data_IF_187349230735
#
_entry.id   IF_187349230735
#
_cell.length_a   1.000
_cell.length_b   1.000
_cell.length_c   1.000
_cell.angle_alpha   90.00
_cell.angle_beta   90.00
_cell.angle_gamma   90.00
#
_symmetry.space_group_name_H-M   'P 1'
#
loop_
_entity.id
_entity.type
_entity.pdbx_description
1 polymer ?
#
# COMPACT_ATOMS: atom_id res chain seq x y z
N UNK A 1 -25.26 -9.10 0.22
CA UNK A 1 -23.38 -9.63 0.84
C UNK A 1 -22.83 -8.82 0.15
N UNK A 2 -22.48 -9.09 -0.93
CA UNK A 2 -21.63 -8.20 -1.99
C UNK A 2 -21.69 -6.24 -2.03
N UNK A 3 -22.63 -5.99 -1.99
CA UNK A 3 -22.93 -4.05 -2.08
C UNK A 3 -22.45 -3.98 -0.33
N UNK A 4 -22.17 -5.21 0.53
CA UNK A 4 -21.71 -4.69 2.14
C UNK A 4 -19.93 -4.86 2.02
N UNK A 5 -19.81 -5.55 1.07
CA UNK A 5 -18.46 -5.35 1.33
C UNK A 5 -18.11 -4.98 0.35
N UNK A 6 -18.19 -4.03 -0.45
CA UNK A 6 -18.05 -2.90 -1.71
C UNK A 6 -18.01 -1.52 -0.76
N UNK A 7 -19.30 -1.11 0.09
CA UNK A 7 -19.07 -0.38 1.25
C UNK A 7 -18.11 -0.31 2.29
N UNK A 8 -17.80 -1.13 3.12
CA UNK A 8 -17.06 -1.11 3.69
C UNK A 8 -15.57 -1.15 3.22
N UNK A 9 -15.50 -0.94 2.07
CA UNK A 9 -14.29 -1.23 0.80
C UNK A 9 -13.62 0.15 1.13
N UNK A 10 -14.95 1.22 0.10
CA UNK A 10 -14.63 2.42 0.22
C UNK A 10 -14.36 3.33 1.36
N UNK A 11 -15.13 3.06 2.60
CA UNK A 11 -15.03 3.36 4.20
C UNK A 11 -13.13 3.25 4.30
N UNK A 12 -12.65 1.89 3.84
CA UNK A 12 -11.07 1.88 4.24
C UNK A 12 -10.22 2.26 3.03
N UNK A 13 -10.89 2.64 2.14
CA UNK A 13 -10.04 3.08 1.49
C UNK A 13 -9.88 4.84 1.46
N UNK A 14 -10.92 4.95 2.22
CA UNK A 14 -10.93 7.00 2.82
C UNK A 14 -10.05 7.18 3.43
N UNK A 15 -9.73 6.03 4.54
CA UNK A 15 -8.87 6.19 6.11
C UNK A 15 -7.88 5.81 5.60
N UNK A 16 -6.98 4.61 4.20
CA UNK A 16 -6.07 4.66 4.11
C UNK A 16 -5.35 6.13 3.21
N UNK A 17 -6.43 6.61 2.30
CA UNK A 17 -6.01 8.16 1.68
C UNK A 17 -5.32 8.83 2.41
N UNK A 18 -6.44 9.29 4.00
CA UNK A 18 -6.07 10.16 4.82
C UNK A 18 -4.76 9.61 5.59
N UNK A 19 -4.30 8.53 5.96
CA UNK A 19 -2.70 8.21 6.10
C UNK A 19 -1.97 8.18 5.37
N UNK A 20 -2.18 7.95 4.32
CA UNK A 20 -1.00 9.11 3.12
C UNK A 20 -0.73 10.26 2.91
N UNK A 21 -2.11 10.91 3.24
CA UNK A 21 -1.85 12.47 3.34
C UNK A 21 -1.32 12.94 4.69
N UNK A 22 -1.30 12.31 5.45
CA UNK A 22 -1.06 12.75 6.97
C UNK A 22 0.84 12.12 7.02
N UNK A 23 1.18 11.36 6.76
CA UNK A 23 2.72 10.68 6.56
C UNK A 23 3.38 11.86 5.67
N UNK A 24 2.70 12.03 4.79
CA UNK A 24 3.37 13.04 3.88
C UNK A 24 3.15 14.42 4.69
N UNK A 25 2.51 14.88 5.35
CA UNK A 25 1.91 16.18 5.85
C UNK A 25 3.39 16.75 6.86
N UNK A 26 3.71 15.42 7.97
CA UNK A 26 4.29 15.71 9.13
C UNK A 26 5.63 15.81 8.99
N UNK A 27 6.15 16.39 7.76
CA UNK A 27 7.84 16.66 7.14
C UNK A 27 8.51 17.67 8.23
N UNK A 28 8.08 17.63 9.46
CA UNK A 28 8.50 18.98 10.24
C UNK A 28 8.44 18.49 11.68
N UNK A 29 9.64 17.05 11.67
CA UNK A 29 9.84 16.96 12.86
C UNK A 29 10.74 17.49 14.04
N UNK A 30 10.92 18.39 14.46
CA UNK A 30 12.12 19.19 15.51
C UNK A 30 12.97 17.77 15.89
N UNK A 31 14.68 18.58 15.58
CA UNK A 31 15.45 17.22 16.73
C UNK A 31 15.51 17.32 18.09
N UNK A 32 14.35 17.73 18.84
CA UNK A 32 14.56 17.51 20.50
C UNK A 32 14.30 16.27 20.82
N UNK A 33 15.52 14.81 19.84
CA UNK A 33 15.54 13.80 20.54
C UNK A 33 15.04 13.23 22.12
N UNK A 34 14.15 12.24 21.94
CA UNK A 34 14.14 11.55 23.73
C UNK A 34 12.82 12.13 24.33
N UNK A 35 11.94 13.59 23.70
CA UNK A 35 11.32 13.76 24.16
C UNK A 35 9.83 12.76 24.09
N UNK A 36 8.85 12.60 24.87
CA UNK A 36 7.55 11.74 24.72
C UNK A 36 7.05 12.12 23.60
N UNK A 37 6.84 13.86 23.47
CA UNK A 37 6.46 14.13 22.28
C UNK A 37 7.02 14.00 20.94
N UNK A 38 8.36 13.84 20.52
CA UNK A 38 8.87 12.95 19.76
C UNK A 38 9.13 11.48 19.02
N UNK A 39 8.82 10.60 20.29
CA UNK A 39 7.88 9.41 20.19
C UNK A 39 6.79 9.23 19.64
N UNK A 40 6.01 10.20 19.59
CA UNK A 40 4.37 10.15 19.46
C UNK A 40 4.44 10.62 17.67
N UNK A 41 5.35 11.89 17.67
CA UNK A 41 5.28 12.39 16.45
C UNK A 41 5.66 10.99 15.57
N UNK A 42 7.12 10.36 15.57
CA UNK A 42 7.55 9.25 14.83
C UNK A 42 6.67 8.48 15.18
N UNK A 43 6.08 7.99 16.34
CA UNK A 43 4.49 7.04 15.76
C UNK A 43 3.76 7.00 14.53
N UNK A 44 3.19 8.28 15.13
CA UNK A 44 2.22 9.11 13.84
C UNK A 44 2.42 9.23 12.60
N UNK A 45 3.79 9.36 12.25
CA UNK A 45 4.71 9.92 10.82
C UNK A 45 5.08 8.31 10.49
N UNK A 46 5.71 7.81 11.31
CA UNK A 46 6.70 6.75 10.22
C UNK A 46 6.36 5.16 11.00
N UNK A 47 5.49 5.00 11.81
CA UNK A 47 5.06 3.39 12.17
C UNK A 47 3.46 3.34 12.02
N UNK A 48 2.58 4.01 12.40
CA UNK A 48 1.31 3.90 12.33
C UNK A 48 0.83 3.80 10.62
N UNK A 49 0.65 5.05 9.79
CA UNK A 49 0.80 4.99 8.55
C UNK A 49 1.27 4.25 7.73
N UNK A 50 2.36 3.17 7.56
CA UNK A 50 2.98 2.72 6.93
C UNK A 50 2.41 1.14 6.64
N UNK A 51 0.95 0.94 7.01
CA UNK A 51 0.09 -0.28 6.38
C UNK A 51 -0.53 0.27 5.35
N UNK A 52 -0.86 2.23 5.12
CA UNK A 52 -1.80 2.12 4.36
C UNK A 52 -1.18 1.78 2.67
N UNK A 53 0.08 2.05 2.66
CA UNK A 53 -0.04 1.85 1.18
C UNK A 53 -0.05 0.23 0.33
N UNK A 54 0.50 -0.30 1.43
CA UNK A 54 0.56 -1.76 1.33
C UNK A 54 -0.75 -2.43 1.06
N UNK A 55 -1.97 -2.08 2.21
CA UNK A 55 -3.16 -2.21 2.09
C UNK A 55 -3.88 -1.88 1.43
N UNK A 56 -3.85 -0.80 0.94
CA UNK A 56 -4.27 0.05 -0.56
C UNK A 56 -4.00 -1.47 -2.18
N UNK A 57 -2.69 -1.68 -2.02
CA UNK A 57 -2.08 -2.53 -3.06
C UNK A 57 -3.19 -3.93 -3.38
N UNK A 58 -2.97 -4.15 -1.95
CA UNK A 58 -3.72 -5.59 -1.47
C UNK A 58 -5.33 -5.43 -1.88
N UNK A 59 -6.25 -4.35 -1.68
CA UNK A 59 -7.21 -4.16 -1.93
C UNK A 59 -7.47 -4.01 -3.31
N UNK A 60 -6.34 -3.19 -3.64
CA UNK A 60 -6.82 -3.16 -5.35
C UNK A 60 -6.58 -4.18 -6.05
N UNK A 61 -5.57 -5.12 -5.63
CA UNK A 61 -5.13 -6.25 -6.49
C UNK A 61 -6.62 -7.61 -6.54
N UNK A 62 -7.02 -7.32 -4.70
CA UNK A 62 -8.12 -8.29 -4.40
C UNK A 62 -9.26 -7.50 -5.32
N UNK A 63 -9.76 -6.54 -5.70
CA UNK A 63 -11.06 -6.31 -6.31
C UNK A 63 -10.74 -6.08 -7.99
N UNK A 64 -9.16 -5.78 -8.37
CA UNK A 64 -8.96 -5.76 -9.91
C UNK A 64 -9.10 -7.52 -10.26
N UNK A 65 -8.77 -8.39 -9.46
CA UNK A 65 -8.79 -9.72 -9.77
C UNK A 65 -10.35 -10.87 -9.50
N UNK A 66 -11.20 -9.64 -8.93
CA UNK A 66 -12.93 -10.32 -8.26
C UNK A 66 -13.60 -10.54 -9.62
N UNK A 67 -14.16 -11.50 -9.64
CA UNK A 67 -14.83 -12.46 -10.45
C UNK A 67 -13.93 -13.44 -11.65
N UNK A 68 -14.80 -14.49 -11.44
CA UNK A 68 -14.22 -16.27 -11.66
C UNK A 68 -13.60 -16.09 -13.04
N UNK A 69 -12.97 -14.96 -14.36
CA UNK A 69 -12.88 -14.91 -15.53
C UNK A 69 -12.42 -14.19 -15.75
N UNK A 70 -10.88 -14.11 -16.03
CA UNK A 70 -9.92 -13.10 -16.07
C UNK A 70 -9.58 -13.48 -17.87
N UNK A 71 -10.00 -12.31 -18.92
CA UNK A 71 -10.04 -12.56 -20.49
C UNK A 71 -9.14 -11.38 -20.47
N UNK A 72 -8.46 -11.10 -21.86
CA UNK A 72 -7.90 -9.80 -22.78
C UNK A 72 -8.89 -8.63 -22.79
N UNK A 73 -10.65 -8.88 -23.12
CA UNK A 73 -11.47 -7.87 -23.10
C UNK A 73 -11.78 -7.98 -21.46
N UNK A 74 -12.22 -8.35 -20.68
CA UNK A 74 -12.43 -8.00 -19.30
C UNK A 74 -11.39 -7.45 -18.88
N UNK A 75 -10.24 -7.69 -18.91
CA UNK A 75 -8.80 -6.92 -19.02
C UNK A 75 -8.69 -5.39 -18.88
N UNK A 76 -9.19 -5.23 -20.62
CA UNK A 76 -9.04 -4.17 -21.67
C UNK A 76 -10.36 -3.17 -20.71
N UNK A 77 -11.52 -3.83 -20.50
CA UNK A 77 -12.95 -2.89 -20.10
C UNK A 77 -12.97 -2.48 -18.55
N UNK A 78 -11.51 -3.22 -17.72
CA UNK A 78 -11.28 -2.76 -16.64
C UNK A 78 -10.39 -1.97 -16.83
N UNK A 79 -9.32 -2.06 -17.71
CA UNK A 79 -8.28 -0.59 -17.69
C UNK A 79 -8.64 0.79 -18.16
N UNK A 80 -9.55 0.53 -19.16
CA UNK A 80 -10.55 1.91 -19.44
C UNK A 80 -11.35 2.73 -18.33
N UNK A 81 -11.81 1.78 -17.74
CA UNK A 81 -12.42 2.56 -16.25
C UNK A 81 -11.53 3.48 -15.36
N UNK A 82 -10.43 2.53 -15.62
CA UNK A 82 -8.74 3.16 -14.28
C UNK A 82 -8.35 4.22 -14.75
N UNK A 83 -8.21 4.10 -16.20
CA UNK A 83 -7.89 5.37 -16.85
C UNK A 83 -8.53 6.82 -16.60
N UNK A 84 -10.08 6.57 -16.78
CA UNK A 84 -10.73 7.44 -16.06
C UNK A 84 -10.96 8.21 -15.05
N UNK A 85 -10.58 6.74 -13.93
CA UNK A 85 -10.68 7.09 -12.47
C UNK A 85 -9.25 7.42 -11.95
N UNK A 86 -8.14 6.62 -12.42
CA UNK A 86 -6.86 6.96 -11.59
C UNK A 86 -5.52 7.90 -13.03
N UNK A 87 -5.72 7.12 -14.05
CA UNK A 87 -4.66 7.68 -14.67
C UNK A 87 -4.49 8.89 -15.18
N UNK A 88 -5.62 9.68 -15.33
CA UNK A 88 -6.57 10.85 -16.02
C UNK A 88 -6.20 11.61 -14.48
N UNK A 89 -6.82 11.69 -13.42
CA UNK A 89 -6.59 12.09 -12.34
C UNK A 89 -4.97 12.37 -11.48
N UNK A 90 -4.07 11.07 -11.96
CA UNK A 90 -2.49 11.42 -11.66
C UNK A 90 -1.60 12.00 -12.46
N UNK A 91 -2.27 12.11 -13.52
CA UNK A 91 -1.55 12.78 -14.38
C UNK A 91 -1.82 14.36 -14.45
N UNK A 92 -3.21 14.86 -14.49
CA UNK A 92 -3.34 16.01 -13.99
C UNK A 92 -2.74 16.55 -12.62
N UNK A 93 -3.22 15.79 -11.52
CA UNK A 93 -2.26 16.19 -10.05
C UNK A 93 -0.94 16.38 -10.38
N UNK A 94 0.06 15.05 -10.91
CA UNK A 94 1.30 15.30 -10.98
C UNK A 94 1.71 16.22 -12.15
N UNK A 95 1.18 16.47 -13.26
CA UNK A 95 0.82 17.64 -14.05
C UNK A 95 1.01 19.22 -13.04
N UNK A 96 0.06 19.15 -12.50
CA UNK A 96 0.17 20.70 -11.72
C UNK A 96 0.93 20.67 -10.46
N UNK A 97 1.24 19.38 -10.00
CA UNK A 97 2.47 19.66 -9.12
C UNK A 97 3.86 19.92 -9.49
N UNK A 98 3.76 19.95 -11.31
CA UNK A 98 5.09 20.47 -12.14
C UNK A 98 4.86 21.45 -11.81
N UNK A 99 3.91 22.26 -12.53
CA UNK A 99 3.61 23.65 -12.71
C UNK A 99 3.64 24.47 -11.51
N UNK A 100 3.18 24.25 -10.50
CA UNK A 100 3.51 25.22 -8.79
C UNK A 100 4.63 25.20 -8.82
N UNK A 101 5.82 23.43 -8.67
CA UNK A 101 6.85 23.14 -8.68
C UNK A 101 7.81 24.28 -9.47
N UNK A 102 7.57 24.46 -11.38
CA UNK A 102 8.30 25.44 -11.64
C UNK A 102 8.13 27.18 -11.04
N UNK A 103 6.72 27.52 -11.17
CA UNK A 103 6.25 29.07 -10.20
C UNK A 103 7.74 29.28 -9.09
N UNK A 104 7.67 28.11 -8.64
CA UNK A 104 8.21 28.37 -6.94
C UNK A 104 9.71 28.52 -7.48
N UNK A 105 10.57 27.64 -8.16
CA UNK A 105 11.31 27.74 -8.61
C UNK A 105 11.87 29.33 -8.86
N UNK A 106 11.19 29.84 -9.55
CA UNK A 106 11.55 31.46 -10.24
C UNK A 106 11.94 31.24 -11.32
N UNK A 107 12.36 30.21 -12.46
CA UNK A 107 13.02 30.00 -12.99
C UNK A 107 14.65 29.56 -12.78
N UNK A 108 14.89 29.35 -11.74
CA UNK A 108 16.60 29.87 -11.76
C UNK A 108 17.01 28.32 -12.27
N UNK A 109 16.73 27.33 -12.79
CA UNK A 109 16.69 26.29 -13.95
C UNK A 109 15.59 26.08 -14.75
N UNK A 110 16.11 26.14 -16.00
CA UNK A 110 15.62 25.32 -17.16
C UNK A 110 15.64 24.19 -16.90
N UNK A 111 14.56 23.15 -17.05
CA UNK A 111 14.57 21.77 -16.94
C UNK A 111 14.36 21.28 -18.80
N UNK A 112 14.55 20.36 -19.10
CA UNK A 112 14.54 20.06 -20.83
C UNK A 112 12.84 19.46 -20.24
N UNK A 113 11.82 18.89 -21.42
CA UNK A 113 10.93 18.55 -21.48
C UNK A 113 10.76 17.21 -20.56
N UNK A 114 11.85 16.11 -21.33
CA UNK A 114 12.27 15.02 -20.91
C UNK A 114 13.04 14.98 -19.51
N UNK A 115 13.60 16.15 -18.92
CA UNK A 115 14.03 15.94 -17.34
C UNK A 115 12.55 16.35 -16.62
N UNK A 116 11.62 17.19 -17.28
CA UNK A 116 10.91 17.57 -16.42
C UNK A 116 9.67 16.34 -16.81
N UNK A 117 9.68 15.36 -17.47
CA UNK A 117 8.57 14.17 -17.57
C UNK A 117 9.41 13.10 -16.25
N UNK A 118 10.49 13.08 -16.33
CA UNK A 118 11.55 12.19 -15.64
C UNK A 118 10.65 13.04 -13.96
N UNK A 119 11.19 14.23 -14.32
CA UNK A 119 10.83 14.70 -12.55
C UNK A 119 9.25 14.06 -12.25
N UNK A 120 8.34 14.11 -12.98
CA UNK A 120 7.15 14.34 -12.96
C UNK A 120 6.89 12.75 -12.24
N UNK A 121 7.14 11.69 -13.11
CA UNK A 121 6.79 10.13 -12.77
C UNK A 121 7.88 9.55 -12.34
N UNK A 122 9.20 9.55 -12.09
CA UNK A 122 10.21 8.98 -11.93
C UNK A 122 11.41 9.69 -11.17
N UNK A 123 11.64 10.74 -10.95
CA UNK A 123 12.79 11.52 -9.85
C UNK A 123 13.62 10.21 -8.94
N UNK A 124 14.42 10.02 -9.46
CA UNK A 124 15.71 9.62 -8.65
C UNK A 124 16.31 10.28 -7.93
N UNK A 125 17.14 10.31 -7.06
CA UNK A 125 17.95 11.02 -6.00
C UNK A 125 18.63 11.36 -6.07
N UNK A 126 19.48 10.33 -6.99
CA UNK A 126 21.06 10.93 -7.44
C UNK A 126 21.12 11.20 -8.72
N UNK A 127 19.87 11.78 -9.52
CA UNK A 127 20.48 12.36 -10.57
C UNK A 127 20.78 13.41 -9.87
N UNK A 128 22.18 14.29 -11.06
CA UNK A 128 22.56 15.53 -11.07
C UNK A 128 21.80 16.94 -10.52
N UNK A 129 20.48 16.66 -11.15
CA UNK A 129 19.33 17.15 -11.46
C UNK A 129 18.91 17.39 -10.05
N UNK A 130 18.68 16.88 -9.52
CA UNK A 130 18.45 15.86 -8.01
C UNK A 130 18.45 17.24 -6.95
N UNK A 131 19.26 17.87 -7.09
CA UNK A 131 19.38 19.42 -5.82
C UNK A 131 18.41 20.18 -6.15
N UNK A 132 17.31 19.95 -6.19
CA UNK A 132 16.25 20.32 -6.30
C UNK A 132 16.35 20.78 -4.90
N UNK A 133 15.69 21.68 -3.84
CA UNK A 133 16.34 22.28 -2.57
C UNK A 133 15.74 21.33 -1.80
N UNK A 134 16.27 20.53 -0.59
CA UNK A 134 15.81 19.41 0.28
C UNK A 134 14.67 20.22 0.36
N UNK A 135 13.27 20.75 0.42
CA UNK A 135 12.40 21.40 0.61
C UNK A 135 11.99 20.59 2.32
N UNK A 136 12.46 19.50 2.10
CA UNK A 136 11.98 18.35 3.79
C UNK A 136 13.49 17.81 3.72
N UNK A 137 14.65 18.16 5.06
CA UNK A 137 15.74 18.18 5.06
C UNK A 137 15.68 16.44 5.16
N UNK A 138 15.86 15.44 4.44
CA UNK A 138 15.99 14.11 4.25
C UNK A 138 16.50 13.53 3.33
N UNK A 139 17.46 12.14 3.61
CA UNK A 139 17.49 11.44 2.25
C UNK A 139 16.44 10.67 1.58
N UNK A 140 15.95 11.38 0.29
CA UNK A 140 14.69 10.86 -0.54
C UNK A 140 15.13 9.47 -0.74
N UNK A 141 14.84 8.44 -0.48
CA UNK A 141 15.08 6.78 -0.18
C UNK A 141 13.80 6.14 -1.66
N UNK A 142 13.74 6.91 -2.61
CA UNK A 142 12.76 6.10 -3.60
C UNK A 142 13.26 7.30 -4.98
N UNK A 143 12.39 6.41 -6.01
CA UNK A 143 12.29 6.85 -7.07
C UNK A 143 10.66 7.62 -7.21
N UNK A 144 10.89 9.01 -6.72
CA UNK A 144 9.70 9.51 -6.40
C UNK A 144 9.04 10.18 -7.93
N UNK A 145 7.43 10.41 -7.49
CA UNK A 145 7.19 11.43 -8.41
C UNK A 145 7.42 13.08 -7.61
N UNK A 146 7.62 13.84 -8.62
CA UNK A 146 7.77 15.10 -7.93
C UNK A 146 6.92 15.57 -6.91
N UNK A 147 5.35 15.08 -7.37
CA UNK A 147 4.37 14.91 -6.20
C UNK A 147 4.30 13.28 -5.26
N UNK A 148 5.03 13.87 -4.31
CA UNK A 148 5.61 12.53 -3.35
C UNK A 148 4.75 11.81 -3.34
N UNK A 149 3.35 11.91 -2.25
CA UNK A 149 2.56 11.10 -2.19
C UNK A 149 2.01 10.15 -3.53
N UNK A 150 1.80 10.65 -4.44
CA UNK A 150 1.42 9.66 -5.43
C UNK A 150 1.83 8.58 -6.39
N UNK A 151 3.13 8.87 -5.92
CA UNK A 151 4.12 7.76 -6.22
C UNK A 151 3.55 6.18 -6.36
N UNK A 152 2.77 5.95 -5.34
CA UNK A 152 1.78 4.36 -5.24
C UNK A 152 0.72 4.49 -6.24
N UNK A 153 0.50 5.46 -6.67
CA UNK A 153 -0.63 5.79 -7.47
C UNK A 153 -0.38 5.04 -8.76
N UNK A 154 1.31 5.89 -9.04
CA UNK A 154 2.01 5.31 -10.47
C UNK A 154 2.04 3.96 -10.34
N UNK A 155 2.84 3.22 -9.28
CA UNK A 155 3.12 1.98 -9.08
C UNK A 155 2.11 1.01 -9.28
N UNK A 156 1.05 1.37 -8.84
CA UNK A 156 -0.86 0.42 -8.78
C UNK A 156 -1.26 0.29 -10.53
N UNK A 157 -0.69 1.46 -11.34
CA UNK A 157 -1.51 1.68 -12.58
C UNK A 157 -0.36 0.90 -13.11
N UNK A 158 0.91 0.63 -13.33
CA UNK A 158 1.89 -0.42 -13.22
C UNK A 158 1.31 -1.79 -13.43
N UNK A 159 1.13 -2.11 -11.94
CA UNK A 159 1.08 -3.29 -11.66
C UNK A 159 -1.02 -4.12 -12.46
N UNK A 160 -1.44 -2.90 -12.57
CA UNK A 160 -2.98 -3.04 -13.21
C UNK A 160 -2.63 -3.41 -15.31
N UNK A 161 -1.61 -3.07 -15.17
CA UNK A 161 -0.74 -2.80 -17.20
C UNK A 161 -0.48 -4.56 -17.14
N UNK A 162 0.13 -4.69 -15.69
CA UNK A 162 1.24 -6.18 -15.80
C UNK A 162 -0.01 -6.99 -15.46
N UNK A 163 -0.64 -7.07 -14.84
CA UNK A 163 -2.30 -7.90 -14.12
C UNK A 163 -2.44 -8.90 -15.16
N UNK A 164 -2.34 -9.08 -16.64
CA UNK A 164 -2.14 -10.32 -17.23
C UNK A 164 -1.04 -11.37 -17.36
N UNK A 165 0.16 -11.09 -17.32
CA UNK A 165 1.27 -11.78 -16.49
C UNK A 165 1.22 -12.51 -14.66
N UNK A 166 0.15 -10.81 -13.72
CA UNK A 166 0.06 -11.76 -12.53
C UNK A 166 -0.89 -12.63 -12.74
N UNK A 167 -1.81 -12.42 -13.06
CA UNK A 167 -3.11 -13.76 -13.99
C UNK A 167 -2.23 -14.99 -14.48
N UNK A 168 -1.49 -15.20 -15.35
CA UNK A 168 -0.83 -16.56 -15.86
C UNK A 168 -0.32 -17.22 -14.77
N UNK A 169 0.37 -16.47 -13.77
CA UNK A 169 1.36 -16.84 -12.36
C UNK A 169 0.32 -17.11 -11.69
N UNK A 170 -0.66 -16.67 -11.05
CA UNK A 170 -1.28 -17.16 -10.24
C UNK A 170 -2.00 -18.02 -10.42
N UNK A 171 -2.98 -18.64 -12.11
CA UNK A 171 -3.24 -19.65 -11.99
C UNK A 171 -2.44 -21.05 -11.94
N UNK A 172 -1.37 -20.86 -12.28
CA UNK A 172 -0.16 -21.70 -11.91
C UNK A 172 -0.60 -21.60 -10.09
N UNK A 173 -1.42 -22.49 -9.38
CA UNK A 173 -1.17 -22.49 -7.84
C UNK A 173 0.56 -22.71 -7.23
N UNK A 174 1.10 -23.55 -7.91
CA UNK A 174 2.40 -23.61 -7.04
C UNK A 174 3.42 -22.43 -7.22
N UNK A 175 3.19 -22.51 -8.40
CA UNK A 175 4.61 -21.30 -9.36
C UNK A 175 3.54 -20.01 -8.02
N UNK A 176 2.02 -19.38 -8.31
CA UNK A 176 1.89 -18.43 -7.89
C UNK A 176 1.83 -18.28 -5.99
N UNK A 177 1.71 -19.71 -5.27
CA UNK A 177 2.30 -19.82 -4.15
C UNK A 177 4.17 -19.38 -3.43
N UNK A 178 5.00 -19.91 -4.75
CA UNK A 178 6.17 -20.08 -5.06
C UNK A 178 6.96 -18.65 -5.13
N UNK A 179 6.13 -17.51 -6.05
CA UNK A 179 6.19 -16.22 -5.91
C UNK A 179 6.11 -15.71 -5.07
N UNK A 180 4.73 -15.95 -4.09
CA UNK A 180 4.38 -14.76 -3.17
C UNK A 180 5.32 -15.57 -2.12
N UNK A 181 5.80 -16.30 -1.91
CA UNK A 181 6.50 -17.05 -0.58
C UNK A 181 8.28 -16.11 -1.27
N UNK A 182 8.52 -16.32 -1.82
CA UNK A 182 9.94 -15.43 -2.70
C UNK A 182 9.41 -14.33 -2.26
N UNK A 183 8.58 -13.59 -2.77
CA UNK A 183 8.49 -12.39 -2.44
C UNK A 183 8.67 -11.51 -1.30
N UNK A 184 7.77 -12.22 0.05
CA UNK A 184 7.44 -12.11 1.15
C UNK A 184 8.74 -12.37 1.91
N UNK A 185 9.85 -13.39 1.29
CA UNK A 185 10.97 -13.28 1.83
C UNK A 185 12.15 -12.00 1.71
N UNK A 186 11.78 -11.96 0.20
CA UNK A 186 12.63 -10.83 -0.04
C UNK A 186 12.09 -9.02 0.81
N UNK A 187 10.68 -9.04 0.94
CA UNK A 187 10.41 -8.06 1.78
C UNK A 187 10.57 -7.92 3.02
N UNK A 188 10.68 -9.32 3.83
CA UNK A 188 11.37 -9.43 5.38
C UNK A 188 12.69 -8.77 5.59
N UNK A 189 13.82 -9.74 4.55
CA UNK A 189 14.67 -9.33 5.07
C UNK A 189 15.53 -8.24 4.14
N UNK A 190 15.20 -7.71 3.16
CA UNK A 190 15.60 -6.87 1.93
C UNK A 190 15.17 -5.35 2.21
N UNK A 191 15.94 -4.37 2.54
CA UNK A 191 15.26 -2.85 2.72
C UNK A 191 14.52 -2.57 1.43
N UNK A 192 13.43 -3.04 1.00
CA UNK A 192 12.73 -2.82 0.23
C UNK A 192 12.51 -1.08 -0.91
N UNK A 193 12.74 -0.41 0.33
CA UNK A 193 12.55 1.00 0.12
C UNK A 193 14.20 1.69 -0.26
N UNK A 194 15.00 0.74 -0.83
CA UNK A 194 16.30 1.21 -1.23
C UNK A 194 16.53 0.06 -2.98
N UNK A 195 15.27 0.01 -3.32
CA UNK A 195 15.33 -1.00 -4.34
C UNK A 195 14.33 0.58 -5.56
N UNK A 196 14.96 0.84 -6.27
CA UNK A 196 14.38 1.30 -7.23
C UNK A 196 13.07 1.11 -8.24
N UNK A 197 12.24 2.25 -9.07
CA UNK A 197 11.43 1.64 -9.68
C UNK A 197 9.66 0.91 -8.72
N UNK A 198 9.39 0.11 -9.60
CA UNK A 198 8.12 -0.51 -8.92
C UNK A 198 8.63 -1.25 -7.88
N UNK A 199 7.94 -1.01 -6.46
CA UNK A 199 8.22 -1.41 -5.36
C UNK A 199 7.72 -3.43 -5.25
N UNK A 200 9.07 -3.83 -4.52
CA UNK A 200 8.46 -4.74 -4.29
C UNK A 200 7.43 -5.78 -3.32
N UNK A 201 7.41 -4.28 -2.17
CA UNK A 201 6.57 -4.30 -1.83
C UNK A 201 4.85 -4.33 -2.21
N UNK A 202 5.19 -3.16 -3.35
CA UNK A 202 3.62 -3.08 -3.99
C UNK A 202 3.65 -4.28 -4.63
N UNK A 203 4.27 -5.17 -5.48
CA UNK A 203 3.42 -5.92 -6.02
C UNK A 203 3.18 -7.17 -4.84
N UNK A 204 4.26 -7.31 -3.58
CA UNK A 204 3.69 -8.60 -3.07
C UNK A 204 2.69 -8.24 -2.53
N UNK A 205 2.00 -7.10 -1.96
CA UNK A 205 0.89 -6.71 -1.87
C UNK A 205 -0.58 -6.85 -2.64
N UNK A 206 -0.14 -6.26 -3.82
CA UNK A 206 -0.46 -6.64 -5.06
C UNK A 206 -1.36 -7.88 -5.26
N UNK A 207 -0.39 -8.96 -5.31
CA UNK A 207 -0.58 -9.84 -5.59
C UNK A 207 -1.11 -11.23 -4.28
N UNK A 208 -0.84 -10.69 -3.52
CA UNK A 208 -1.66 -11.42 -2.64
C UNK A 208 -2.74 -10.88 -2.32
N UNK A 209 -3.31 -9.80 -2.72
CA UNK A 209 -4.95 -9.41 -3.15
C UNK A 209 -5.30 -9.67 -3.92
N UNK A 210 -4.63 -10.08 -5.11
CA UNK A 210 -4.99 -11.25 -6.52
C UNK A 210 -5.20 -12.69 -5.71
N UNK A 211 -4.46 -13.25 -5.20
CA UNK A 211 -4.64 -14.13 -4.87
C UNK A 211 -5.56 -14.75 -3.83
N UNK A 212 -5.73 -14.10 -2.74
CA UNK A 212 -6.91 -13.60 -2.13
C UNK A 212 -8.28 -13.91 -2.87
N UNK A 213 -8.57 -12.95 -4.10
CA UNK A 213 -9.53 -13.21 -4.65
C UNK A 213 -10.06 -14.41 -5.37
N UNK A 214 -8.94 -15.38 -5.42
CA UNK A 214 -9.51 -16.63 -6.01
C UNK A 214 -9.68 -17.58 -4.95
N UNK A 215 -9.48 -17.09 -3.66
CA UNK A 215 -9.83 -18.07 -2.65
C UNK A 215 -11.37 -18.10 -1.87
N UNK A 216 -12.29 -19.11 -1.52
CA UNK A 216 -13.00 -18.60 -0.78
C UNK A 216 -13.27 -18.18 0.37
N UNK A 217 -13.74 -17.07 0.84
CA UNK A 217 -13.87 -16.17 1.68
C UNK A 217 -13.95 -16.47 2.83
N UNK A 218 -14.25 -18.12 3.20
CA UNK A 218 -14.22 -18.91 4.52
C UNK A 218 -12.66 -18.71 4.87
N UNK A 219 -11.42 -18.53 4.47
CA UNK A 219 -9.98 -18.77 4.39
C UNK A 219 -9.83 -17.33 5.49
N UNK A 220 -10.84 -16.51 5.60
CA UNK A 220 -10.13 -15.08 6.46
C UNK A 220 -11.81 -15.62 7.83
N UNK A 221 -12.14 -16.45 8.33
CA UNK A 221 -13.16 -16.45 8.86
C UNK A 221 -12.32 -16.95 10.25
N UNK A 222 -11.63 -15.56 11.01
CA UNK A 222 -10.57 -16.02 12.21
C UNK A 222 -11.42 -15.89 13.50
N UNK A 223 -11.54 -17.00 14.26
CA UNK A 223 -11.83 -17.62 15.55
C UNK A 223 -11.86 -15.56 16.40
N UNK A 224 -12.40 -15.39 17.61
CA UNK A 224 -12.27 -13.78 18.43
C UNK A 224 -11.38 -14.31 18.76
N UNK A 225 -10.87 -15.17 19.79
CA UNK A 225 -9.91 -15.22 20.44
C UNK A 225 -8.48 -14.97 19.46
N UNK A 226 -8.32 -15.53 18.47
CA UNK A 226 -7.04 -15.41 17.51
C UNK A 226 -7.27 -13.65 17.00
N UNK A 227 -8.50 -12.82 16.88
CA UNK A 227 -8.06 -11.77 16.32
C UNK A 227 -7.92 -10.70 17.57
N UNK A 228 -8.03 -11.45 19.06
CA UNK A 228 -7.26 -10.80 20.27
C UNK A 228 -5.99 -10.83 20.13
N UNK A 229 -5.04 -11.99 19.87
CA UNK A 229 -4.31 -12.36 19.86
C UNK A 229 -3.39 -11.68 19.04
N UNK A 230 -4.06 -11.32 17.19
CA UNK A 230 -3.81 -10.48 16.14
C UNK A 230 -3.27 -9.00 17.19
N UNK A 231 -4.50 -8.81 17.23
CA UNK A 231 -4.82 -7.09 18.08
C UNK A 231 -3.24 -6.95 18.93
N UNK A 232 -3.59 -7.81 19.59
CA UNK A 232 -1.93 -7.62 20.47
C UNK A 232 -0.74 -8.04 20.25
N UNK A 233 -0.70 -8.37 19.54
CA UNK A 233 0.63 -8.87 18.39
C UNK A 233 0.99 -7.62 17.39
N UNK A 234 -0.45 -6.41 17.00
CA UNK A 234 -0.36 -5.49 16.53
C UNK A 234 0.63 -4.87 16.89
N UNK A 235 0.37 -4.49 18.23
CA UNK A 235 0.48 -3.40 19.46
C UNK A 235 2.17 -3.34 20.16
N UNK A 236 2.25 -5.08 20.21
CA UNK A 236 3.51 -5.37 20.13
C UNK A 236 4.82 -5.27 19.16
N UNK A 237 4.01 -5.38 17.92
CA UNK A 237 4.93 -5.36 16.64
C UNK A 237 5.35 -4.08 16.42
N UNK A 238 4.04 -2.63 16.77
CA UNK A 238 4.35 -1.64 16.40
C UNK A 238 5.33 -0.49 17.63
N UNK A 239 4.92 -1.40 18.91
CA UNK A 239 6.05 -0.56 19.93
C UNK A 239 7.65 -1.29 19.47
N UNK A 240 7.98 -1.86 18.95
CA UNK A 240 9.09 -3.07 18.53
C UNK A 240 9.77 -1.88 17.39
N UNK A 241 8.94 -2.15 16.61
CA UNK A 241 8.93 -0.93 15.67
C UNK A 241 9.33 0.49 15.60
N UNK A 242 8.38 1.27 16.95
CA UNK A 242 9.19 2.44 17.54
C UNK A 242 9.98 2.40 17.68
N UNK A 243 10.63 1.60 18.65
CA UNK A 243 11.78 1.07 19.66
C UNK A 243 13.01 1.41 18.18
N UNK A 244 13.12 0.51 17.42
CA UNK A 244 13.80 0.57 16.25
C UNK A 244 13.71 1.55 15.16
N UNK A 245 13.48 2.37 15.47
CA UNK A 245 13.67 3.29 14.26
C UNK A 245 15.35 3.84 14.41
N UNK A 246 15.26 3.92 12.49
CA UNK A 246 16.82 4.63 12.91
C UNK A 246 17.80 3.64 13.24
N UNK A 247 17.41 2.23 14.10
CA UNK A 247 18.33 1.28 14.67
C UNK A 247 18.41 0.41 13.55
N UNK A 248 19.49 -1.02 14.05
CA UNK A 248 20.08 -1.89 12.61
C UNK A 248 18.85 -2.74 12.73
N UNK A 249 17.68 -2.79 13.16
CA UNK A 249 16.78 -4.05 12.93
C UNK A 249 15.20 -2.83 12.66
N UNK A 250 15.24 -1.82 12.07
CA UNK A 250 14.30 -0.95 11.87
C UNK A 250 13.73 -2.11 10.74
N UNK A 251 14.44 -2.20 9.45
CA UNK A 251 13.50 -2.80 8.45
C UNK A 251 12.52 -4.23 8.38
N UNK A 252 13.43 -4.97 9.53
CA UNK A 252 12.72 -6.02 9.88
C UNK A 252 11.45 -5.61 11.05
N UNK A 253 11.82 -4.95 11.87
CA UNK A 253 10.31 -4.50 13.09
C UNK A 253 9.40 -4.29 12.28
N UNK A 254 9.86 -2.99 11.32
CA UNK A 254 8.69 -2.24 10.62
C UNK A 254 7.84 -3.05 10.00
N UNK A 255 8.86 -4.31 8.67
CA UNK A 255 7.84 -5.38 7.74
C UNK A 255 7.11 -6.29 8.67
N UNK A 256 7.49 -6.91 10.15
CA UNK A 256 6.74 -7.33 10.79
C UNK A 256 5.75 -6.94 11.39
N UNK A 257 5.31 -5.15 11.73
CA UNK A 257 4.61 -4.65 12.06
C UNK A 257 2.91 -4.44 10.87
N UNK A 258 3.94 -4.22 9.99
CA UNK A 258 2.68 -4.07 8.14
C UNK A 258 2.41 -5.56 8.59
N UNK A 259 2.69 -6.20 8.21
CA UNK A 259 2.14 -7.69 8.12
C UNK A 259 1.45 -7.99 9.12
N UNK A 260 1.76 -8.16 10.48
CA UNK A 260 0.53 -8.07 11.69
C UNK A 260 -0.81 -7.56 11.49
N UNK A 261 -0.66 -6.38 10.91
CA UNK A 261 -1.75 -4.94 11.26
C UNK A 261 -2.31 -5.84 10.03
N UNK A 262 -1.77 -5.58 9.12
CA UNK A 262 -3.19 -6.30 7.80
C UNK A 262 -3.47 -7.25 7.73
N UNK A 263 -3.19 -8.84 8.82
CA UNK A 263 -4.22 -9.89 8.81
C UNK A 263 -5.34 -9.29 9.87
N UNK A 264 -4.27 -8.84 10.83
CA UNK A 264 -5.39 -7.88 11.68
C UNK A 264 -6.70 -6.84 11.08
N UNK A 265 -6.38 -6.32 10.49
CA UNK A 265 -7.82 -5.75 9.42
C UNK A 265 -8.26 -6.22 8.76
N UNK A 266 -7.97 -7.16 7.71
CA UNK A 266 -8.67 -8.20 6.73
C UNK A 266 -9.45 -9.09 8.25
N UNK A 267 -9.02 -9.42 9.06
CA UNK A 267 -10.19 -9.79 9.88
C UNK A 267 -11.22 -9.45 10.45
N UNK A 268 -10.42 -8.28 10.54
CA UNK A 268 -11.96 -7.03 10.96
C UNK A 268 -12.96 -6.83 10.04
N UNK A 269 -12.65 -6.76 8.41
CA UNK A 269 -13.34 -6.56 7.31
C UNK A 269 -14.50 -7.57 7.06
N UNK A 270 -14.33 -8.59 7.13
CA UNK A 270 -15.00 -9.79 7.09
C UNK A 270 -16.14 -10.12 8.31
N UNK A 271 -17.06 -10.05 8.19
CA UNK A 271 -18.39 -10.22 9.21
C UNK A 271 -18.11 -11.75 9.95
N UNK A 272 -18.11 -11.72 11.00
CA UNK A 272 -18.13 -13.30 11.67
C UNK A 272 -19.68 -13.35 11.97
N UNK A 273 -20.87 -12.95 11.17
CA UNK A 273 -22.04 -12.82 11.28
C UNK A 273 -22.84 -14.52 10.67
N UNK A 274 -22.09 -15.20 10.20
CA UNK A 274 -22.83 -16.33 9.30
C UNK A 274 -23.05 -17.04 10.65
N UNK A 275 -22.00 -17.25 11.81
CA UNK A 275 -22.17 -18.43 12.44
C UNK A 275 -23.69 -17.92 13.80
N UNK A 276 -23.95 -16.77 14.31
CA UNK A 276 -25.37 -16.73 14.62
C UNK A 276 -26.54 -16.66 14.01
N UNK A 277 -26.16 -16.44 12.66
CA UNK A 277 -27.64 -16.78 11.99
C UNK A 277 -28.16 -18.23 12.07
N UNK A 278 -26.79 -19.20 11.47
CA UNK A 278 -26.58 -20.28 11.31
C UNK A 278 -27.19 -21.35 12.73
N UNK A 279 -26.27 -20.66 13.92
CA UNK A 279 -26.69 -21.29 15.11
C UNK A 279 -28.26 -21.37 15.47
N UNK A 280 -29.17 -19.87 15.06
CA UNK A 280 -30.39 -19.69 15.05
C UNK A 280 -31.10 -20.50 14.74
N UNK A 281 -31.17 -20.38 13.57
CA UNK A 281 -31.85 -21.65 11.93
C UNK A 281 -31.84 -23.35 12.67
N UNK A 282 -30.21 -23.55 13.35
CA UNK A 282 -30.53 -24.99 13.66
C UNK A 282 -31.18 -25.37 15.23
N UNK A 283 -31.36 -24.24 15.62
CA UNK A 283 -32.09 -24.46 17.31
C UNK A 283 -33.62 -24.10 17.27
N UNK A 284 -33.91 -23.77 16.06
CA UNK A 284 -35.62 -23.79 15.80
C UNK A 284 -36.27 -24.91 14.69
N UNK A 285 -35.18 -25.36 14.16
CA UNK A 285 -35.49 -26.81 13.35
C UNK A 285 -35.54 -28.07 14.18
N UNK A 286 -34.61 -27.99 16.17
CA UNK A 286 -35.24 -29.03 16.11
C UNK A 286 -36.20 -29.30 17.45
N UNK A 287 -37.24 -30.04 16.96
CA UNK A 287 -38.27 -30.12 17.81
C UNK A 287 -38.20 -31.32 18.59
#
# INVERSE_FOLDING_TARGET
>A
MIKRIDDTADVWKAILTLMVIYIHSFSLVPSDDGTWLYNIKVYLSFVFPRIAVPLFFMYSGYFFFKGKEFSFQVWLGKMKIRLKTLLIPFCLWSLIGAAFFMCIAKGQRTFSFFEMLNHVFWMYSDTTSSHLPQWVGYEIPKVTSLNMPLWYVRDLILLMCVSPLIYTILRRKVLGIFMLVSLLLIFLFIDTDKIPYVGIDCLLFFMSGAFLSYQDQDVLMIRRVTKMMLFLLVIITSIWSLLNYGHQYETLSRHLYILVAIIFLLSLSLPVRIRVEFDKLHLVGGG
#
